data_IF_156261610352
#
_entry.id   IF_156261610352
#
_cell.length_a   1.000
_cell.length_b   1.000
_cell.length_c   1.000
_cell.angle_alpha   90.00
_cell.angle_beta   90.00
_cell.angle_gamma   90.00
#
_symmetry.space_group_name_H-M   'P 1'
#
loop_
_entity.id
_entity.type
_entity.pdbx_description
1 polymer ?
#
# COMPACT_ATOMS: atom_id res chain seq x y z
N UNK A 1 -10.22 3.86 -14.96
CA UNK A 1 -9.69 2.94 -13.36
C UNK A 1 -8.87 3.71 -13.77
N UNK A 2 -8.15 4.58 -12.69
CA UNK A 2 -6.77 5.07 -12.29
C UNK A 2 -6.02 4.45 -11.77
N UNK A 3 -5.03 3.87 -12.31
CA UNK A 3 -4.07 2.64 -12.10
C UNK A 3 -3.03 3.61 -11.00
N UNK A 4 -2.70 4.41 -11.08
CA UNK A 4 -2.14 5.22 -9.70
C UNK A 4 -2.86 5.67 -8.68
N UNK A 5 -1.80 5.47 -7.42
CA UNK A 5 -2.15 5.33 -6.19
C UNK A 5 -0.83 6.45 -5.49
N UNK A 6 -0.94 7.49 -5.24
CA UNK A 6 -0.66 8.95 -4.89
C UNK A 6 -0.09 8.87 -3.28
N UNK A 7 1.24 9.11 -3.16
CA UNK A 7 1.38 9.42 -1.68
C UNK A 7 1.97 10.81 -1.44
N UNK A 8 0.77 11.34 -0.66
CA UNK A 8 0.10 12.94 -0.34
C UNK A 8 0.11 12.96 0.98
N UNK A 9 -0.22 14.43 1.29
CA UNK A 9 -0.50 15.07 2.68
C UNK A 9 0.86 15.92 3.60
N UNK A 10 1.26 15.14 4.65
CA UNK A 10 2.41 15.87 5.37
C UNK A 10 3.76 15.14 4.73
N UNK A 11 4.28 15.46 3.51
CA UNK A 11 5.14 14.90 2.87
C UNK A 11 6.00 16.18 2.09
N UNK A 12 7.07 16.18 1.91
CA UNK A 12 7.91 16.67 1.14
C UNK A 12 7.79 16.85 -0.21
N UNK A 13 7.75 15.40 -0.85
CA UNK A 13 7.53 14.96 -2.34
C UNK A 13 6.00 13.95 -2.34
N UNK A 14 5.06 14.55 -3.99
CA UNK A 14 4.41 13.64 -3.35
C UNK A 14 4.65 12.65 -4.78
N UNK A 15 4.28 11.43 -3.85
CA UNK A 15 5.31 9.72 -4.90
C UNK A 15 3.31 9.45 -5.91
N UNK A 16 4.15 9.19 -7.32
CA UNK A 16 3.17 8.46 -7.79
C UNK A 16 3.57 7.10 -7.89
N UNK A 17 2.40 6.08 -7.38
CA UNK A 17 2.54 5.01 -6.94
C UNK A 17 1.90 3.82 -8.36
N UNK A 18 2.82 3.37 -9.06
CA UNK A 18 2.22 2.51 -10.42
C UNK A 18 2.44 1.04 -9.81
N UNK A 19 1.39 -0.17 -9.79
CA UNK A 19 1.39 -1.04 -9.29
C UNK A 19 1.50 -1.97 -10.71
N UNK A 20 1.10 -1.40 -11.98
CA UNK A 20 1.69 -2.10 -13.39
C UNK A 20 2.95 -2.55 -13.36
N UNK A 21 3.64 -1.57 -13.05
CA UNK A 21 5.11 -1.83 -13.32
C UNK A 21 5.54 -2.48 -12.69
N UNK A 22 5.10 -2.30 -11.05
CA UNK A 22 5.71 -3.95 -10.38
C UNK A 22 6.01 -5.09 -10.40
N UNK A 23 5.59 -5.66 -11.63
CA UNK A 23 5.78 -7.12 -12.16
C UNK A 23 7.55 -6.95 -12.59
N UNK A 24 7.95 -5.95 -12.95
CA UNK A 24 9.52 -5.76 -13.37
C UNK A 24 10.45 -5.39 -11.89
N UNK A 25 9.95 -5.51 -10.81
CA UNK A 25 10.57 -4.47 -9.81
C UNK A 25 11.26 -5.53 -8.80
N UNK A 26 12.58 -5.69 -9.23
CA UNK A 26 13.49 -6.59 -8.20
C UNK A 26 12.75 -6.66 -6.88
N UNK A 27 12.47 -5.85 -6.01
CA UNK A 27 11.82 -5.69 -4.83
C UNK A 27 10.51 -6.72 -4.88
N UNK A 28 9.63 -7.16 -5.34
CA UNK A 28 9.00 -8.01 -5.36
C UNK A 28 9.46 -8.99 -4.53
N UNK A 29 7.96 -9.37 -4.03
CA UNK A 29 8.19 -11.16 -3.28
C UNK A 29 6.99 -11.99 -3.38
N UNK A 30 6.55 -12.99 -2.86
CA UNK A 30 5.86 -13.55 -3.20
C UNK A 30 5.31 -13.18 -1.39
N UNK A 31 3.84 -12.95 -1.49
CA UNK A 31 3.18 -12.05 0.08
C UNK A 31 3.05 -13.39 0.68
N UNK A 32 2.88 -14.82 0.85
CA UNK A 32 2.70 -15.90 1.51
C UNK A 32 4.17 -16.18 1.81
N UNK A 33 5.49 -15.59 1.75
CA UNK A 33 6.71 -15.49 2.87
C UNK A 33 6.51 -14.85 3.62
N UNK A 34 5.32 -13.72 3.87
CA UNK A 34 5.81 -12.53 4.69
C UNK A 34 4.13 -13.14 5.55
N UNK A 35 3.13 -13.17 5.23
CA UNK A 35 1.43 -13.73 5.77
C UNK A 35 1.01 -15.30 5.14
N UNK A 36 0.90 -15.84 6.49
CA UNK A 36 0.16 -17.23 6.71
C UNK A 36 -1.10 -17.46 5.72
N UNK A 37 -1.20 -17.81 4.80
CA UNK A 37 -2.78 -18.05 4.14
C UNK A 37 -3.04 -16.67 3.10
N UNK A 38 -2.10 -15.56 2.33
CA UNK A 38 -2.32 -14.95 1.72
C UNK A 38 -1.23 -15.01 0.50
N UNK A 39 -1.88 -15.05 -0.54
CA UNK A 39 -0.99 -15.68 -1.84
C UNK A 39 -1.27 -13.91 -2.85
N UNK A 40 0.23 -13.69 -3.30
CA UNK A 40 0.28 -12.85 -4.46
C UNK A 40 1.09 -11.96 -4.57
N UNK A 41 1.82 -11.30 -5.40
CA UNK A 41 2.91 -10.63 -5.51
C UNK A 41 2.78 -9.27 -4.81
N UNK A 42 3.79 -8.69 -3.88
CA UNK A 42 3.44 -7.79 -2.83
C UNK A 42 4.99 -6.89 -3.09
N UNK A 43 5.17 -5.54 -2.91
CA UNK A 43 6.39 -4.81 -2.51
C UNK A 43 5.94 -3.81 -0.87
N UNK A 44 7.44 -3.78 -0.19
CA UNK A 44 7.30 -3.17 0.59
C UNK A 44 6.67 -1.51 0.68
N UNK A 45 5.61 -1.01 1.45
CA UNK A 45 5.06 0.54 1.64
C UNK A 45 6.26 1.33 1.93
N UNK A 46 6.85 0.71 2.93
CA UNK A 46 8.30 1.56 3.38
C UNK A 46 9.18 2.65 2.59
N UNK A 47 9.89 1.94 1.42
CA UNK A 47 10.77 2.36 0.66
C UNK A 47 10.05 3.71 -0.24
N UNK A 48 8.66 3.82 -0.65
CA UNK A 48 7.80 4.55 -0.73
C UNK A 48 7.58 5.77 0.04
N UNK A 49 7.41 5.46 1.10
CA UNK A 49 7.36 6.81 1.86
C UNK A 49 8.32 7.08 2.73
N UNK A 50 9.52 6.68 2.55
CA UNK A 50 10.97 7.51 2.93
C UNK A 50 11.05 8.43 2.12
N UNK A 51 11.07 8.07 0.40
CA UNK A 51 11.05 8.54 -0.75
C UNK A 51 10.30 10.07 -0.85
N UNK A 52 8.73 10.02 -0.43
CA UNK A 52 8.29 10.87 0.23
C UNK A 52 9.00 12.02 0.93
N UNK A 53 9.79 11.53 1.99
CA UNK A 53 10.32 12.08 3.53
C UNK A 53 9.03 13.08 4.25
N UNK A 54 7.96 12.29 4.35
CA UNK A 54 7.18 12.77 5.33
C UNK A 54 7.93 13.23 6.50
N UNK A 55 7.22 14.72 6.89
CA UNK A 55 7.10 15.36 8.62
C UNK A 55 7.73 14.56 9.79
N UNK A 56 8.47 15.00 10.37
CA UNK A 56 8.86 13.61 11.71
C UNK A 56 7.27 14.06 12.85
N UNK A 57 6.65 14.80 12.24
CA UNK A 57 5.17 15.13 13.57
C UNK A 57 4.42 13.87 12.57
N UNK A 58 4.48 13.61 11.60
CA UNK A 58 3.56 12.60 10.76
C UNK A 58 3.24 11.46 11.80
N UNK A 59 2.09 11.13 12.53
CA UNK A 59 1.76 10.15 13.27
C UNK A 59 0.93 8.96 12.47
N UNK A 60 0.24 9.17 11.56
CA UNK A 60 -0.73 8.49 10.50
C UNK A 60 -0.90 8.10 9.23
N UNK A 61 -0.76 7.15 8.56
CA UNK A 61 -1.71 7.59 7.24
C UNK A 61 -3.27 7.19 6.74
N UNK A 62 -3.54 7.52 6.07
CA UNK A 62 -4.96 8.10 5.78
C UNK A 62 -5.31 7.19 4.80
N UNK A 63 -5.48 6.11 4.66
CA UNK A 63 -5.56 5.38 3.19
C UNK A 63 -7.04 5.97 2.94
N UNK A 64 -7.05 6.49 2.10
CA UNK A 64 -8.13 7.11 0.80
C UNK A 64 -8.61 6.31 0.05
N UNK A 65 -10.07 5.50 0.04
CA UNK A 65 -10.29 5.15 -0.80
C UNK A 65 -11.76 4.94 -1.95
N UNK A 66 -11.35 5.17 -3.31
CA UNK A 66 -12.63 5.16 -3.95
C UNK A 66 -13.87 4.85 -3.98
N UNK A 67 -13.91 3.65 -3.02
CA UNK A 67 -15.47 3.00 -2.02
C UNK A 67 -15.07 2.85 -0.75
N UNK A 68 -16.32 2.50 0.17
CA UNK A 68 -16.02 2.54 1.49
C UNK A 68 -15.35 3.50 2.26
N UNK A 69 -14.96 3.46 3.66
CA UNK A 69 -15.03 4.36 4.35
C UNK A 69 -13.22 4.54 4.37
N UNK A 70 -12.61 5.93 4.73
CA UNK A 70 -11.20 5.95 4.54
C UNK A 70 -10.59 5.28 6.00
N UNK A 71 -9.50 4.19 5.70
CA UNK A 71 -8.54 3.16 6.71
C UNK A 71 -7.70 4.62 7.03
N UNK A 72 -7.67 4.60 8.56
CA UNK A 72 -6.56 5.20 9.31
C UNK A 72 -5.59 3.98 9.75
N UNK A 73 -4.53 4.01 9.83
CA UNK A 73 -3.21 3.47 9.95
C UNK A 73 -1.95 3.91 10.81
N UNK A 74 -1.14 3.72 11.67
CA UNK A 74 -0.12 4.50 12.22
C UNK A 74 0.85 4.59 10.98
N UNK A 75 1.85 5.36 11.10
CA UNK A 75 2.50 5.55 10.99
C UNK A 75 4.11 4.03 10.94
N UNK A 76 3.99 3.39 12.08
CA UNK A 76 4.63 2.31 12.18
C UNK A 76 4.07 1.06 11.81
N UNK A 77 2.85 0.86 11.79
CA UNK A 77 1.90 0.38 10.90
C UNK A 77 2.92 0.29 9.19
N UNK A 78 2.21 1.60 8.73
CA UNK A 78 2.71 2.04 7.74
C UNK A 78 3.88 1.33 6.75
N UNK A 79 4.80 1.75 7.70
CA UNK A 79 6.16 1.38 7.17
C UNK A 79 6.28 -0.17 7.21
N UNK A 80 5.40 -0.87 7.72
CA UNK A 80 5.99 -2.78 8.05
C UNK A 80 4.99 -2.43 6.71
N UNK A 81 3.67 -2.43 6.07
CA UNK A 81 2.59 -2.24 5.60
C UNK A 81 3.30 -3.34 4.07
N UNK A 82 2.11 -4.34 3.61
CA UNK A 82 2.66 -4.40 2.15
C UNK A 82 1.36 -4.23 1.41
N UNK A 83 2.47 -3.28 -0.18
CA UNK A 83 1.17 -3.35 -1.29
C UNK A 83 1.22 -4.83 -2.57
N UNK A 84 0.27 -5.53 -2.21
CA UNK A 84 0.00 -6.44 -2.94
C UNK A 84 -0.83 -6.14 -4.34
N UNK A 85 0.03 -6.63 -5.76
CA UNK A 85 -0.36 -6.02 -6.86
C UNK A 85 -0.86 -6.84 -7.75
N UNK A 86 -0.36 -8.16 -7.27
CA UNK A 86 -1.00 -9.70 -8.66
C UNK A 86 -1.35 -10.28 -7.68
N UNK A 87 -2.26 -11.14 -8.21
CA UNK A 87 -2.53 -12.46 -7.67
C UNK A 87 -3.02 -13.56 -8.79
N UNK A 88 -2.57 -14.49 -8.22
CA UNK A 88 -2.97 -15.50 -9.19
C UNK A 88 -1.95 -15.54 -10.82
N UNK A 89 -1.04 -14.57 -10.84
CA UNK A 89 -0.24 -13.82 -12.38
C UNK A 89 -0.89 -13.08 -12.53
N UNK A 90 -1.83 -12.75 -11.85
CA UNK A 90 -2.63 -11.23 -12.88
C UNK A 90 -2.76 -9.93 -11.86
N UNK A 91 -2.99 -8.58 -12.32
CA UNK A 91 -2.97 -7.87 -11.43
C UNK A 91 -4.37 -7.42 -10.82
N UNK A 92 -4.19 -7.08 -9.86
CA UNK A 92 -5.48 -6.20 -9.15
C UNK A 92 -6.12 -6.17 -9.79
N UNK A 93 -7.68 -6.57 -10.13
CA UNK A 93 -8.58 -5.47 -11.39
C UNK A 93 -9.44 -5.42 -9.94
N UNK A 94 -10.17 -5.69 -9.32
CA UNK A 94 -11.28 -5.92 -7.93
C UNK A 94 -10.53 -5.38 -7.14
N UNK A 95 -11.15 -4.36 -6.27
CA UNK A 95 -10.35 -3.58 -5.31
C UNK A 95 -8.95 -2.99 -5.18
N UNK A 96 -8.62 -3.13 -6.74
CA UNK A 96 -7.25 -2.33 -7.18
C UNK A 96 -7.10 -0.42 -7.38
N UNK A 97 -5.88 -0.40 -7.45
CA UNK A 97 -4.60 -1.06 -8.19
C UNK A 97 -3.72 -1.96 -7.23
N UNK A 98 -4.13 -1.55 -6.06
CA UNK A 98 -3.24 -2.74 -5.51
C UNK A 98 -4.34 -2.62 -4.03
N UNK A 99 -3.35 -3.70 -3.25
CA UNK A 99 -4.15 -4.14 -1.72
C UNK A 99 -3.28 -3.57 -0.70
N UNK A 100 -3.73 -3.08 0.37
CA UNK A 100 -2.70 -3.06 1.74
C UNK A 100 -3.17 -4.09 2.16
N UNK A 101 -1.72 -4.80 2.70
CA UNK A 101 -1.82 -5.68 4.06
C UNK A 101 -1.29 -5.01 5.04
N UNK A 102 -1.19 -5.47 6.29
CA UNK A 102 -0.03 -5.00 7.84
C UNK A 102 0.27 -6.24 7.70
N UNK A 103 1.76 -6.13 8.32
CA UNK A 103 2.81 -7.02 8.33
C UNK A 103 2.09 -8.38 9.59
N UNK A 104 1.53 -7.65 10.66
CA UNK A 104 1.25 -8.60 11.46
C UNK A 104 -0.23 -9.04 10.79
N UNK A 105 -0.81 -9.19 9.94
CA UNK A 105 -1.95 -10.52 9.24
C UNK A 105 -3.21 -10.00 9.99
N UNK A 106 -3.08 -9.11 10.86
CA UNK A 106 -4.43 -8.62 11.40
C UNK A 106 -5.63 -8.57 10.13
N UNK A 107 -5.73 -7.52 8.86
CA UNK A 107 -6.07 -7.61 8.10
C UNK A 107 -6.36 -8.25 6.91
N UNK A 108 -5.60 -9.53 7.35
CA UNK A 108 -5.48 -10.81 5.94
C UNK A 108 -6.60 -11.11 5.25
N UNK A 109 -7.72 -10.99 6.19
CA UNK A 109 -9.44 -11.20 5.38
C UNK A 109 -9.85 -10.06 4.86
N UNK A 110 -9.30 -9.21 5.30
CA UNK A 110 -9.91 -7.64 5.17
C UNK A 110 -8.93 -6.62 4.63
N UNK A 111 -8.15 -7.11 3.61
CA UNK A 111 -6.94 -6.00 3.25
C UNK A 111 -7.69 -4.60 2.98
N UNK A 112 -6.78 -3.57 3.05
CA UNK A 112 -7.36 -2.21 2.37
C UNK A 112 -7.67 -2.32 0.72
N UNK A 113 -8.64 -1.97 0.17
CA UNK A 113 -9.07 -1.93 -1.48
C UNK A 113 -9.40 -0.81 -1.65
N UNK A 114 -9.58 -0.90 -2.94
CA UNK A 114 -9.10 0.60 -3.73
C UNK A 114 -9.23 1.77 -3.25
N UNK A 115 -7.73 1.82 -2.91
CA UNK A 115 -6.62 2.91 -2.96
C UNK A 115 -6.14 3.78 -4.15
N UNK A 116 -6.59 4.77 -3.42
CA UNK A 116 -6.33 5.89 -4.64
C UNK A 116 -5.37 7.43 -3.54
N UNK A 117 -5.21 7.14 -2.14
CA UNK A 117 -4.44 7.83 -1.95
C UNK A 117 -3.75 7.52 -0.46
N UNK A 118 -2.49 7.34 -0.53
CA UNK A 118 -2.23 7.36 1.00
C UNK A 118 -1.44 8.77 1.81
N UNK A 119 -1.91 8.93 2.56
CA UNK A 119 -2.20 10.47 2.93
C UNK A 119 -1.46 10.22 4.28
N UNK A 120 -0.23 11.18 4.31
CA UNK A 120 -0.02 11.20 5.33
C UNK A 120 -0.06 12.21 6.25
N UNK A 121 -0.77 12.51 7.68
CA UNK A 121 -1.05 12.90 8.56
C UNK A 121 -0.23 13.27 10.17
N UNK A 122 -0.38 14.14 10.87
CA UNK A 122 -0.33 14.50 11.95
C UNK A 122 -1.40 13.76 12.89
#
# INVERSE_FOLDING_TARGET
>A
MNSVIQVTGDVKYTIHLDPTIWIFDERRFPLEERLDGVSGLAVELAPFLANAEPSEKATKLICRRRQGEDVVISMEEAKKAYLCFAKDNKPIREGGPALLYLADGSNKDQPVDYLTHLEVAE
#
